data_IF_035443319300
#
_entry.id   IF_035443319300
#
_cell.length_a   1.000
_cell.length_b   1.000
_cell.length_c   1.000
_cell.angle_alpha   90.00
_cell.angle_beta   90.00
_cell.angle_gamma   90.00
#
_symmetry.space_group_name_H-M   'P 1'
#
loop_
_entity.id
_entity.type
_entity.pdbx_description
1 polymer ?
#
# COMPACT_ATOMS: atom_id res chain seq x y z
N UNK A 1 45.56 -39.87 -42.33
CA UNK A 1 45.15 -39.38 -43.66
C UNK A 1 43.37 -38.15 -43.40
N UNK A 2 43.79 -37.47 -42.84
CA UNK A 2 43.68 -36.16 -43.64
C UNK A 2 41.97 -35.88 -44.04
N UNK A 3 41.52 -34.82 -43.50
CA UNK A 3 40.67 -33.66 -43.45
C UNK A 3 39.26 -34.26 -44.23
N UNK A 4 38.32 -33.23 -44.30
CA UNK A 4 37.67 -32.10 -44.22
C UNK A 4 37.04 -31.46 -43.36
N UNK A 5 36.55 -30.24 -43.11
CA UNK A 5 35.83 -29.20 -42.80
C UNK A 5 34.62 -28.87 -43.42
N UNK A 6 33.50 -28.59 -42.99
CA UNK A 6 32.87 -27.51 -43.60
C UNK A 6 31.48 -27.49 -42.60
N UNK A 7 32.09 -26.02 -41.92
CA UNK A 7 30.76 -25.08 -41.35
C UNK A 7 29.43 -24.37 -42.87
N UNK A 8 28.39 -24.68 -42.51
CA UNK A 8 27.40 -23.71 -43.25
C UNK A 8 26.62 -23.53 -42.19
N UNK A 9 26.47 -22.13 -41.70
CA UNK A 9 25.38 -20.94 -41.50
C UNK A 9 24.34 -20.52 -42.21
N UNK A 10 23.38 -21.20 -42.09
CA UNK A 10 21.71 -20.84 -42.97
C UNK A 10 20.98 -19.91 -41.28
N UNK A 11 20.90 -18.93 -41.66
CA UNK A 11 20.57 -17.57 -40.75
C UNK A 11 18.94 -17.63 -41.34
N UNK A 12 17.61 -18.60 -41.32
CA UNK A 12 16.80 -17.85 -41.99
C UNK A 12 15.86 -16.88 -40.48
N UNK A 13 15.98 -16.12 -41.71
CA UNK A 13 15.40 -14.74 -40.94
C UNK A 13 13.69 -15.03 -41.32
N UNK A 14 12.64 -15.33 -40.22
CA UNK A 14 11.16 -15.01 -40.12
C UNK A 14 10.78 -13.62 -40.19
N UNK A 15 10.45 -13.29 -41.12
CA UNK A 15 9.59 -11.72 -41.00
C UNK A 15 8.18 -12.42 -40.16
N UNK A 16 8.07 -11.38 -38.92
CA UNK A 16 6.90 -11.25 -38.53
C UNK A 16 6.55 -9.56 -39.02
N UNK A 17 5.54 -9.33 -39.27
CA UNK A 17 4.92 -8.43 -39.82
C UNK A 17 3.90 -7.89 -38.06
N UNK A 18 4.85 -6.71 -37.69
CA UNK A 18 4.00 -6.63 -36.41
C UNK A 18 2.64 -5.11 -37.35
N UNK A 19 1.89 -4.98 -36.93
CA UNK A 19 1.07 -3.50 -37.70
C UNK A 19 1.39 -2.77 -36.83
N UNK A 20 1.46 -1.37 -37.43
CA UNK A 20 2.33 -0.52 -36.53
C UNK A 20 0.27 0.75 -36.42
N UNK A 21 0.34 -0.21 -34.90
CA UNK A 21 -0.10 1.45 -34.59
C UNK A 21 0.67 2.63 -33.76
N UNK A 22 0.41 3.38 -33.97
CA UNK A 22 1.63 4.49 -33.62
C UNK A 22 0.84 5.22 -32.16
N UNK A 23 1.35 4.78 -31.36
CA UNK A 23 1.38 5.37 -29.91
C UNK A 23 1.87 6.86 -30.36
N UNK A 24 0.93 7.54 -29.53
CA UNK A 24 1.43 9.24 -29.36
C UNK A 24 2.13 9.38 -27.75
N UNK A 25 3.15 9.39 -27.72
CA UNK A 25 3.93 9.97 -26.83
C UNK A 25 2.64 10.96 -25.87
N UNK A 26 2.56 10.62 -24.33
CA UNK A 26 1.42 11.65 -23.00
C UNK A 26 2.50 12.83 -22.80
N UNK A 27 3.81 12.65 -23.43
CA UNK A 27 4.69 14.15 -23.13
C UNK A 27 4.22 15.62 -23.89
N UNK A 28 2.96 15.36 -24.43
CA UNK A 28 2.66 16.52 -25.66
C UNK A 28 1.70 17.35 -25.41
N UNK A 29 0.68 17.20 -23.80
CA UNK A 29 0.19 17.96 -23.52
C UNK A 29 0.56 19.55 -22.35
N UNK A 30 1.42 19.37 -21.81
CA UNK A 30 2.11 20.94 -21.36
C UNK A 30 2.85 21.46 -21.69
N UNK A 31 3.16 22.06 -23.36
CA UNK A 31 3.43 23.11 -24.02
C UNK A 31 2.73 23.91 -25.02
N UNK A 32 2.22 24.56 -24.97
CA UNK A 32 2.00 25.72 -25.82
C UNK A 32 1.16 27.06 -25.00
N UNK A 33 1.84 27.66 -24.26
CA UNK A 33 1.52 28.98 -25.08
C UNK A 33 2.91 29.88 -24.02
N UNK A 34 3.86 29.96 -24.80
CA UNK A 34 4.98 30.99 -25.02
C UNK A 34 5.70 31.03 -25.71
N UNK A 35 4.89 32.08 -26.81
CA UNK A 35 5.33 32.82 -27.33
C UNK A 35 4.51 34.35 -28.36
N UNK A 36 4.92 35.47 -27.81
CA UNK A 36 5.29 36.09 -28.43
C UNK A 36 4.85 38.08 -28.06
N UNK A 37 5.54 38.88 -27.06
CA UNK A 37 5.96 39.73 -27.10
C UNK A 37 7.15 40.32 -27.17
N UNK A 38 7.41 40.41 -28.25
CA UNK A 38 8.51 41.51 -28.58
C UNK A 38 7.90 43.54 -28.74
N UNK A 39 8.10 44.16 -27.95
CA UNK A 39 8.42 45.23 -28.18
C UNK A 39 9.52 46.13 -27.29
N UNK A 40 10.34 46.57 -27.99
CA UNK A 40 11.39 47.72 -26.51
C UNK A 40 10.77 48.68 -26.34
N UNK A 41 11.75 49.42 -25.01
CA UNK A 41 11.41 51.07 -25.17
C UNK A 41 12.49 50.90 -24.07
N UNK A 42 13.79 51.54 -24.18
CA UNK A 42 14.83 51.67 -22.82
C UNK A 42 14.18 53.05 -22.31
N UNK A 43 14.63 52.91 -21.05
CA UNK A 43 15.33 54.64 -20.24
C UNK A 43 15.59 53.93 -19.06
N UNK A 44 16.80 54.32 -18.27
CA UNK A 44 17.75 53.82 -17.16
C UNK A 44 17.61 54.57 -16.08
N UNK A 45 17.87 54.14 -14.50
CA UNK A 45 17.73 54.88 -13.50
C UNK A 45 18.60 53.81 -12.20
N UNK A 46 19.51 53.92 -12.30
CA UNK A 46 20.05 53.64 -11.13
C UNK A 46 19.63 53.75 -9.32
N UNK A 47 20.16 52.23 -8.97
CA UNK A 47 20.59 51.99 -7.63
C UNK A 47 19.07 51.79 -6.52
N UNK A 48 18.45 50.30 -6.65
CA UNK A 48 17.84 50.45 -5.38
C UNK A 48 17.36 48.74 -4.88
N UNK A 49 18.24 48.62 -3.81
CA UNK A 49 18.04 47.16 -3.32
C UNK A 49 17.22 46.49 -2.84
N UNK A 50 16.04 46.19 -3.95
CA UNK A 50 14.86 45.53 -3.42
C UNK A 50 15.00 44.07 -3.76
N UNK A 51 14.49 43.53 -2.06
CA UNK A 51 14.00 42.03 -2.10
C UNK A 51 13.06 41.43 -2.66
N UNK A 52 13.70 40.32 -3.06
CA UNK A 52 13.15 39.51 -3.97
C UNK A 52 11.05 39.77 -3.70
N UNK A 53 11.05 40.16 -4.81
CA UNK A 53 9.63 40.13 -5.92
C UNK A 53 9.22 39.05 -6.37
N UNK A 54 8.82 37.86 -5.65
CA UNK A 54 8.33 36.94 -6.61
C UNK A 54 8.05 37.07 -7.43
N UNK A 55 8.05 36.64 -8.69
CA UNK A 55 7.93 36.32 -9.71
C UNK A 55 6.36 35.43 -9.67
N UNK A 56 5.27 35.32 -10.69
CA UNK A 56 4.36 34.76 -10.46
C UNK A 56 4.82 33.12 -11.10
N UNK A 57 5.61 32.52 -10.14
CA UNK A 57 6.41 31.63 -10.57
C UNK A 57 5.45 30.58 -9.90
N UNK A 58 5.20 29.36 -11.32
CA UNK A 58 4.25 28.36 -10.51
C UNK A 58 4.52 27.67 -9.06
N UNK A 59 3.72 27.37 -8.67
CA UNK A 59 3.89 27.07 -7.09
C UNK A 59 4.71 25.83 -7.27
N UNK A 60 4.63 24.87 -8.21
CA UNK A 60 5.01 23.88 -8.39
C UNK A 60 6.32 23.58 -9.05
N UNK A 61 6.89 24.74 -9.63
CA UNK A 61 8.94 25.02 -9.88
C UNK A 61 9.47 25.99 -8.87
N UNK A 62 9.18 26.55 -7.81
CA UNK A 62 9.23 27.27 -6.71
C UNK A 62 10.24 26.31 -6.11
N UNK A 63 11.28 27.00 -5.84
CA UNK A 63 12.13 26.63 -4.68
C UNK A 63 11.77 27.25 -2.84
N UNK A 64 10.69 27.96 -3.34
CA UNK A 64 10.32 28.84 -2.13
C UNK A 64 9.02 28.24 -1.71
N UNK A 65 8.45 28.41 -0.20
CA UNK A 65 7.33 27.64 0.44
C UNK A 65 6.04 28.52 -0.27
N UNK A 66 5.38 28.35 -0.69
CA UNK A 66 3.87 29.12 -1.28
C UNK A 66 3.07 28.78 -0.12
N UNK A 67 2.65 30.48 0.38
CA UNK A 67 2.17 30.61 1.87
C UNK A 67 0.99 30.11 1.96
N UNK A 68 0.21 29.71 0.71
CA UNK A 68 -1.33 29.80 0.39
C UNK A 68 -1.16 27.65 1.15
N UNK A 69 0.13 27.17 1.32
CA UNK A 69 -0.26 25.60 1.68
C UNK A 69 0.34 25.78 3.06
N UNK A 70 1.02 26.97 3.83
CA UNK A 70 0.92 26.80 5.22
C UNK A 70 0.04 26.15 6.37
N UNK A 71 0.78 25.56 7.11
CA UNK A 71 -0.04 24.57 7.92
C UNK A 71 0.24 25.39 9.12
N UNK A 72 -0.89 26.18 9.59
CA UNK A 72 -0.29 26.70 11.23
C UNK A 72 -0.58 25.78 12.44
N UNK A 73 -1.29 25.15 12.26
CA UNK A 73 -1.29 24.09 13.35
C UNK A 73 0.10 22.92 13.63
N UNK A 74 1.14 23.38 12.74
CA UNK A 74 2.53 22.89 12.57
C UNK A 74 3.07 23.41 13.32
N UNK A 75 3.09 24.81 13.63
CA UNK A 75 3.31 25.37 14.93
C UNK A 75 3.01 25.33 16.20
N UNK A 76 2.37 24.20 16.79
CA UNK A 76 1.81 23.36 18.35
C UNK A 76 2.64 22.66 18.29
N UNK A 77 2.66 22.29 19.14
CA UNK A 77 3.22 20.66 19.91
C UNK A 77 1.90 19.69 20.39
N UNK A 78 1.10 20.11 20.12
CA UNK A 78 -0.21 19.36 20.10
C UNK A 78 -0.63 19.30 21.70
N UNK A 79 0.13 20.02 22.85
CA UNK A 79 0.02 19.90 24.24
C UNK A 79 -0.85 21.45 24.29
N UNK A 80 -1.37 22.07 23.41
CA UNK A 80 -1.91 23.66 23.78
C UNK A 80 -3.64 23.46 24.51
N UNK A 81 -3.64 22.81 25.64
CA UNK A 81 -4.86 22.50 26.56
C UNK A 81 -4.71 21.01 26.98
N UNK A 82 -5.59 20.63 27.49
CA UNK A 82 -6.11 19.65 28.13
C UNK A 82 -4.66 18.44 27.31
N UNK A 83 -4.44 17.59 28.68
CA UNK A 83 -3.68 16.81 27.87
C UNK A 83 -3.68 15.58 28.46
N UNK A 84 -3.64 13.93 27.26
CA UNK A 84 -4.15 12.22 28.14
C UNK A 84 -2.48 12.41 28.86
N UNK A 85 -2.89 11.59 29.60
CA UNK A 85 -1.62 11.17 30.49
C UNK A 85 -0.62 10.35 29.92
N UNK A 86 0.27 10.84 30.05
CA UNK A 86 1.52 10.05 29.03
C UNK A 86 1.72 10.78 27.30
N UNK A 87 1.08 11.86 27.53
CA UNK A 87 1.27 12.41 25.80
C UNK A 87 2.46 13.27 26.09
N UNK A 88 3.15 12.96 24.46
CA UNK A 88 4.71 13.54 24.10
C UNK A 88 4.34 14.86 23.44
N UNK A 89 5.05 16.08 23.39
CA UNK A 89 5.10 17.08 22.35
C UNK A 89 5.40 16.62 21.17
N UNK A 90 4.86 17.64 19.78
CA UNK A 90 5.39 17.21 18.52
C UNK A 90 5.96 17.83 18.49
N UNK A 91 6.85 17.73 17.50
CA UNK A 91 7.84 18.57 16.47
C UNK A 91 6.60 19.82 15.93
N UNK A 92 7.77 21.29 15.87
CA UNK A 92 6.88 22.19 15.40
C UNK A 92 7.82 22.98 14.20
N UNK A 93 7.00 23.25 13.15
CA UNK A 93 7.41 24.14 11.95
C UNK A 93 6.43 25.19 11.82
N UNK A 94 6.66 26.26 11.00
CA UNK A 94 6.32 27.44 10.25
C UNK A 94 6.49 27.35 9.08
N UNK A 95 7.19 26.38 8.49
CA UNK A 95 7.13 26.22 6.89
C UNK A 95 7.21 24.82 6.53
N UNK A 96 6.47 24.07 7.25
CA UNK A 96 5.41 22.63 6.64
C UNK A 96 7.54 21.82 6.46
N UNK A 97 8.32 22.01 7.48
CA UNK A 97 8.98 20.79 7.25
C UNK A 97 9.96 20.66 6.73
N UNK A 98 9.47 22.01 5.78
CA UNK A 98 10.18 21.79 3.89
C UNK A 98 11.84 21.36 3.95
N UNK A 99 12.59 21.83 5.33
CA UNK A 99 13.80 21.91 5.07
C UNK A 99 13.68 20.65 6.47
N UNK A 100 13.39 19.72 6.62
CA UNK A 100 13.43 18.44 7.75
C UNK A 100 14.67 17.82 7.47
N UNK A 101 14.42 17.66 5.81
CA UNK A 101 15.59 16.55 5.47
C UNK A 101 17.31 17.38 5.24
N UNK A 102 17.42 18.69 5.51
CA UNK A 102 18.55 19.35 5.36
C UNK A 102 19.61 18.69 6.26
N UNK A 103 20.43 18.82 5.63
CA UNK A 103 21.47 18.14 5.84
C UNK A 103 21.95 16.83 5.93
N UNK A 104 20.82 15.83 5.49
CA UNK A 104 20.42 14.68 5.62
C UNK A 104 20.91 13.65 4.19
N UNK A 105 21.04 12.25 4.10
CA UNK A 105 21.22 11.36 2.84
C UNK A 105 19.49 11.40 2.56
N UNK A 106 19.20 12.07 0.95
CA UNK A 106 17.86 12.34 0.78
C UNK A 106 17.82 10.45 0.46
N UNK A 107 16.00 10.48 0.55
CA UNK A 107 15.86 9.11 -0.32
C UNK A 107 15.71 9.47 -2.08
N UNK A 108 15.35 10.67 -2.70
CA UNK A 108 15.41 10.58 -3.84
C UNK A 108 14.99 9.88 -4.70
N UNK A 109 13.91 9.39 -4.68
CA UNK A 109 13.24 8.02 -5.47
C UNK A 109 14.08 6.65 -5.57
N UNK A 110 15.05 6.43 -4.64
CA UNK A 110 15.97 5.14 -4.61
C UNK A 110 15.54 4.32 -2.73
N UNK A 111 15.52 2.90 -3.36
CA UNK A 111 15.60 1.73 -1.74
C UNK A 111 16.97 2.34 -1.11
N UNK A 112 17.45 3.00 -0.66
CA UNK A 112 18.55 3.48 0.48
C UNK A 112 18.89 2.42 1.72
N UNK A 113 19.10 1.44 1.55
CA UNK A 113 19.39 0.32 2.30
C UNK A 113 19.72 1.15 3.74
N UNK A 114 20.86 1.57 3.54
CA UNK A 114 21.65 2.12 4.53
C UNK A 114 20.73 3.12 5.56
N UNK A 115 19.59 3.81 5.37
CA UNK A 115 19.01 5.00 5.78
C UNK A 115 18.90 6.12 4.90
N UNK A 116 18.04 6.61 5.04
CA UNK A 116 17.19 8.30 4.29
C UNK A 116 16.35 8.74 4.90
N UNK A 117 16.42 10.22 4.25
CA UNK A 117 15.28 11.06 4.65
C UNK A 117 14.50 11.55 3.62
N UNK A 118 13.43 11.32 3.40
CA UNK A 118 12.40 11.59 2.08
C UNK A 118 11.45 12.65 2.39
N UNK A 119 11.82 13.77 1.88
CA UNK A 119 11.01 15.22 1.81
C UNK A 119 9.54 15.00 1.18
N UNK A 120 9.68 14.11 0.23
CA UNK A 120 8.44 14.50 -0.52
C UNK A 120 6.72 14.63 0.90
N UNK A 121 5.98 14.58 0.32
CA UNK A 121 4.87 15.08 1.31
C UNK A 121 4.22 13.50 1.35
N UNK A 122 3.31 13.83 2.27
CA UNK A 122 2.33 12.61 2.52
C UNK A 122 1.29 12.64 1.19
N UNK A 123 1.23 13.61 0.96
CA UNK A 123 -0.25 13.71 -0.16
C UNK A 123 -1.36 14.06 0.11
N UNK A 124 -2.61 13.80 -0.44
CA UNK A 124 -4.00 14.16 -0.19
C UNK A 124 -4.26 12.42 0.84
N UNK A 125 -5.64 13.41 1.54
CA UNK A 125 -6.59 12.32 2.62
C UNK A 125 -7.55 12.09 2.02
N UNK A 126 -8.08 10.64 1.88
CA UNK A 126 -9.66 10.38 1.34
C UNK A 126 -10.55 10.81 2.60
N UNK A 127 -12.23 11.32 2.11
CA UNK A 127 -12.67 11.22 3.33
C UNK A 127 -12.98 9.82 4.10
N UNK A 128 -13.89 10.14 5.41
CA UNK A 128 -13.65 9.14 6.03
C UNK A 128 -14.57 7.95 5.55
N UNK A 129 -15.80 8.24 4.65
CA UNK A 129 -16.44 7.57 3.39
C UNK A 129 -15.89 6.96 3.12
N UNK A 130 -14.49 6.86 2.63
CA UNK A 130 -14.02 6.79 1.59
C UNK A 130 -12.08 6.34 2.35
N UNK A 131 -12.32 5.91 2.99
CA UNK A 131 -10.92 5.12 3.25
C UNK A 131 -11.01 3.41 2.94
N UNK A 132 -9.63 3.22 3.18
CA UNK A 132 -9.91 2.07 2.20
C UNK A 132 -9.45 0.67 3.18
N UNK A 133 -10.22 -0.70 2.35
CA UNK A 133 -9.79 -1.48 3.46
C UNK A 133 -9.63 -2.81 2.35
N UNK A 134 -8.98 -4.29 3.11
CA UNK A 134 -8.91 -4.90 2.24
C UNK A 134 -9.56 -6.38 3.18
N UNK A 135 -9.63 -7.65 2.88
CA UNK A 135 -10.03 -8.51 3.35
C UNK A 135 -9.17 -10.02 2.43
N UNK A 136 -8.27 -10.88 3.10
CA UNK A 136 -8.25 -11.80 2.20
C UNK A 136 -9.14 -12.75 2.06
N UNK A 137 -9.81 -13.41 1.17
CA UNK A 137 -10.64 -14.07 0.89
C UNK A 137 -10.64 -15.24 0.42
N UNK A 138 -9.49 -15.48 -0.13
CA UNK A 138 -8.64 -17.16 -0.26
C UNK A 138 -7.26 -17.23 0.04
N UNK A 139 -6.23 -17.89 0.86
CA UNK A 139 -7.41 -19.04 1.84
C UNK A 139 -8.17 -17.80 2.94
N UNK A 140 -9.08 -18.66 3.69
CA UNK A 140 -9.05 -18.10 4.93
C UNK A 140 -8.34 -17.92 5.82
N UNK A 141 -8.91 -17.02 6.92
CA UNK A 141 -7.74 -17.57 8.41
C UNK A 141 -8.34 -18.78 8.72
N UNK A 142 -7.28 -19.68 9.34
CA UNK A 142 -6.87 -20.67 9.76
C UNK A 142 -7.08 -21.45 8.90
N UNK A 143 -7.49 -21.48 7.46
CA UNK A 143 -6.72 -22.76 6.15
C UNK A 143 -5.81 -23.37 7.03
N UNK A 144 -6.30 -24.66 6.52
CA UNK A 144 -4.89 -25.76 5.85
C UNK A 144 -5.23 -26.15 4.53
N UNK A 145 -4.04 -25.62 4.08
CA UNK A 145 -3.63 -25.79 2.50
C UNK A 145 -2.27 -27.41 2.64
N UNK A 146 -2.41 -28.09 1.43
CA UNK A 146 -1.36 -28.79 1.28
C UNK A 146 -0.10 -28.44 0.98
N UNK A 147 0.88 -29.15 1.74
CA UNK A 147 2.51 -28.49 1.30
C UNK A 147 2.85 -28.90 -0.25
N UNK A 148 3.93 -27.56 -0.79
CA UNK A 148 4.43 -28.29 -2.14
C UNK A 148 3.86 -28.49 -3.10
N UNK A 149 2.11 -27.09 -2.72
CA UNK A 149 1.43 -27.49 -3.81
C UNK A 149 0.52 -26.13 -3.87
N UNK A 150 0.76 -25.83 -5.29
CA UNK A 150 0.37 -24.19 -6.15
C UNK A 150 -1.27 -24.31 -5.06
N UNK A 151 -0.89 -22.53 -4.77
CA UNK A 151 -2.41 -22.38 -4.49
C UNK A 151 -2.08 -20.41 -4.70
N UNK A 152 -3.50 -19.85 -4.77
CA UNK A 152 -4.26 -18.65 -5.21
C UNK A 152 -4.47 -17.46 -3.89
N UNK A 153 -3.72 -17.08 -3.61
CA UNK A 153 -4.09 -16.22 -2.12
C UNK A 153 -5.23 -14.89 -2.92
N UNK A 154 -5.85 -14.26 -2.91
CA UNK A 154 -7.17 -13.71 -3.30
C UNK A 154 -7.56 -13.10 -2.08
N UNK A 155 -7.35 -11.58 -2.30
CA UNK A 155 -7.64 -10.57 -1.55
C UNK A 155 -8.56 -9.56 -1.73
N UNK A 156 -10.02 -8.99 -1.61
CA UNK A 156 -11.02 -7.97 -1.75
C UNK A 156 -10.53 -6.97 -1.13
N UNK A 157 -10.45 -5.65 -2.17
CA UNK A 157 -10.40 -4.44 -1.97
C UNK A 157 -11.26 -3.65 -1.72
N UNK A 158 -11.35 -2.39 -1.19
CA UNK A 158 -12.19 -1.44 -1.51
C UNK A 158 -12.14 -0.31 -1.26
N UNK A 159 -11.94 1.10 -1.81
CA UNK A 159 -11.86 2.24 -1.77
C UNK A 159 -10.22 2.51 -2.58
N UNK A 160 -10.03 1.71 -2.97
CA UNK A 160 -8.39 1.48 -3.72
C UNK A 160 -8.93 1.28 -5.38
N UNK A 161 -8.25 2.18 -5.67
CA UNK A 161 -8.16 2.13 -6.93
C UNK A 161 -6.71 1.05 -7.71
N UNK A 162 -6.72 0.24 -7.65
CA UNK A 162 -5.53 -0.97 -7.66
C UNK A 162 -5.16 -1.06 -9.69
N UNK A 163 -3.99 -1.49 -9.15
CA UNK A 163 -2.88 -1.35 -10.69
C UNK A 163 -2.03 -0.39 -10.94
N UNK A 164 -1.82 0.83 -10.06
CA UNK A 164 -1.11 2.00 -10.03
C UNK A 164 0.19 1.38 -9.07
N UNK A 165 1.04 0.88 -10.23
CA UNK A 165 2.45 0.29 -9.74
C UNK A 165 3.27 1.55 -10.36
N UNK A 166 4.12 1.90 -9.50
CA UNK A 166 5.59 3.04 -10.09
C UNK A 166 6.44 2.50 -9.81
N UNK A 167 7.78 2.65 -10.86
CA UNK A 167 9.29 1.41 -10.27
C UNK A 167 9.44 2.33 -9.03
N UNK A 168 9.83 1.48 -8.53
CA UNK A 168 10.51 1.45 -6.77
C UNK A 168 11.90 1.41 -6.97
N UNK A 169 12.87 1.45 -8.33
CA UNK A 169 14.32 1.33 -8.14
C UNK A 169 14.27 2.93 -8.56
N UNK A 170 13.44 3.85 -9.46
CA UNK A 170 13.53 5.00 -9.36
C UNK A 170 12.82 6.24 -8.87
N UNK A 171 11.93 5.79 -8.35
CA UNK A 171 10.57 6.56 -7.88
C UNK A 171 10.15 6.16 -6.34
N UNK A 172 10.80 5.64 -5.82
CA UNK A 172 10.41 5.04 -4.20
C UNK A 172 9.86 6.01 -3.51
N UNK A 173 8.81 5.97 -2.86
CA UNK A 173 8.46 7.49 -2.18
C UNK A 173 8.69 8.88 -2.96
N UNK A 174 8.97 8.78 -4.41
CA UNK A 174 9.09 9.97 -4.81
C UNK A 174 7.82 10.81 -5.36
N UNK A 175 6.61 10.17 -4.84
CA UNK A 175 5.21 11.65 -5.10
C UNK A 175 4.29 11.08 -3.88
N UNK A 176 3.78 12.39 -3.64
CA UNK A 176 2.70 12.10 -2.49
C UNK A 176 1.90 10.87 -3.05
N UNK A 177 0.95 10.67 -1.87
CA UNK A 177 -0.32 10.17 -2.10
C UNK A 177 -1.39 10.97 -2.74
N UNK A 178 -2.26 10.31 -3.99
CA UNK A 178 -3.14 10.79 -4.58
C UNK A 178 -4.75 10.29 -4.43
N UNK A 179 -5.06 11.23 -4.96
CA UNK A 179 -6.85 10.67 -4.87
C UNK A 179 -7.36 10.64 -6.24
N UNK A 180 -7.94 9.83 -6.89
CA UNK A 180 -9.31 9.90 -8.42
C UNK A 180 -10.27 10.69 -7.97
N UNK A 181 -10.56 10.86 -8.83
CA UNK A 181 -11.99 11.82 -9.38
C UNK A 181 -12.75 11.47 -8.00
N UNK A 182 -12.69 10.28 -7.76
CA UNK A 182 -13.85 9.48 -6.61
C UNK A 182 -13.97 9.85 -5.45
N UNK A 183 -12.55 10.30 -4.93
CA UNK A 183 -12.03 10.95 -4.02
C UNK A 183 -11.43 9.09 -2.94
N UNK A 184 -10.84 8.46 -4.23
CA UNK A 184 -10.62 7.41 -3.86
C UNK A 184 -8.87 6.92 -3.94
N UNK A 185 -7.91 6.56 -3.13
CA UNK A 185 -6.88 6.29 -3.02
C UNK A 185 -6.18 5.65 -4.24
N UNK A 186 -5.19 6.48 -5.29
CA UNK A 186 -4.41 5.57 -6.53
C UNK A 186 -3.32 4.30 -5.77
N UNK A 187 -3.27 4.06 -5.77
CA UNK A 187 -3.15 2.07 -5.33
C UNK A 187 -2.38 1.38 -5.50
N UNK A 188 -1.85 0.55 -5.24
CA UNK A 188 -0.90 -1.13 -5.34
C UNK A 188 -1.11 -1.68 -3.72
N UNK A 189 -1.02 -3.27 -4.01
CA UNK A 189 -0.75 -3.86 -3.16
C UNK A 189 0.22 -4.28 -3.03
N UNK A 190 0.55 -5.42 -2.30
CA UNK A 190 1.97 -6.20 -2.14
C UNK A 190 1.06 -7.55 -0.89
N UNK A 191 1.59 -8.87 -1.10
CA UNK A 191 1.15 -10.17 -0.83
C UNK A 191 2.52 -10.73 -0.11
N UNK A 192 2.70 -10.54 1.30
CA UNK A 192 3.87 -11.12 2.17
C UNK A 192 3.35 -12.14 3.22
N UNK A 193 4.22 -13.79 2.60
CA UNK A 193 3.95 -14.86 3.53
C UNK A 193 5.20 -14.67 4.31
N UNK A 194 5.15 -15.03 5.85
CA UNK A 194 5.96 -15.39 6.68
C UNK A 194 5.73 -16.27 7.31
N UNK A 195 6.58 -17.26 7.47
CA UNK A 195 6.50 -18.85 8.45
C UNK A 195 6.54 -17.90 9.79
N UNK A 196 6.07 -18.62 10.65
CA UNK A 196 5.81 -18.39 12.13
C UNK A 196 6.10 -19.59 13.07
N UNK A 197 6.16 -19.80 13.85
CA UNK A 197 7.10 -20.91 14.71
C UNK A 197 5.33 -21.81 15.19
N UNK A 198 3.94 -20.80 15.20
CA UNK A 198 3.15 -21.50 15.72
C UNK A 198 1.97 -20.53 15.54
N UNK A 199 0.50 -20.93 15.52
CA UNK A 199 -0.53 -19.52 15.67
C UNK A 199 -0.50 -19.35 17.19
N UNK A 200 0.08 -19.69 18.15
CA UNK A 200 -0.25 -18.78 18.99
C UNK A 200 1.57 -17.86 19.35
N UNK A 201 2.52 -17.72 18.69
CA UNK A 201 3.15 -17.22 18.72
C UNK A 201 3.10 -15.70 19.51
N UNK A 202 4.32 -15.48 20.27
CA UNK A 202 4.05 -14.38 20.78
C UNK A 202 5.68 -13.71 20.15
N UNK A 203 6.20 -14.51 19.48
CA UNK A 203 7.57 -14.12 19.05
C UNK A 203 7.67 -12.90 18.14
N UNK A 204 8.90 -12.12 18.01
CA UNK A 204 8.48 -11.07 16.94
C UNK A 204 9.17 -11.46 16.08
N UNK A 205 8.62 -10.98 14.57
CA UNK A 205 8.74 -11.92 13.09
C UNK A 205 10.29 -10.60 12.82
N UNK A 206 10.98 -11.11 12.21
CA UNK A 206 12.46 -10.65 11.15
C UNK A 206 11.84 -10.31 10.15
N UNK A 207 11.14 -9.13 9.36
CA UNK A 207 10.72 -8.22 8.44
C UNK A 207 11.57 -8.48 6.82
N UNK A 208 13.01 -9.10 7.60
CA UNK A 208 13.48 -9.78 6.10
C UNK A 208 13.55 -10.58 6.08
N UNK A 209 12.65 -11.59 6.29
CA UNK A 209 12.47 -13.01 6.26
C UNK A 209 10.80 -13.56 5.80
N UNK A 210 11.18 -13.91 4.39
CA UNK A 210 9.61 -14.28 4.23
C UNK A 210 9.97 -15.36 3.29
N UNK A 211 8.83 -16.14 3.14
CA UNK A 211 8.54 -17.66 2.42
C UNK A 211 8.07 -17.12 0.79
N UNK A 212 7.39 -15.77 0.66
CA UNK A 212 6.42 -15.30 -0.59
C UNK A 212 6.68 -14.24 -0.53
N UNK A 213 6.72 -13.00 -0.99
CA UNK A 213 6.73 -11.71 -1.62
C UNK A 213 5.96 -11.59 -3.14
N UNK A 214 5.03 -10.49 -3.32
CA UNK A 214 4.79 -9.93 -4.71
C UNK A 214 3.77 -9.33 -4.40
N UNK A 215 4.55 -8.38 -5.43
CA UNK A 215 2.99 -7.05 -6.08
C UNK A 215 2.11 -7.46 -7.10
N UNK A 216 1.51 -6.76 -6.35
CA UNK A 216 0.09 -7.02 -7.25
C UNK A 216 -0.34 -5.49 -8.00
N UNK A 217 0.15 -5.41 -9.25
CA UNK A 217 0.04 -4.86 -10.16
C UNK A 217 -1.04 -4.42 -11.06
N UNK A 218 -1.71 -5.70 -11.65
CA UNK A 218 -3.07 -5.25 -12.04
C UNK A 218 -4.00 -4.77 -11.20
N UNK A 219 -4.73 -4.19 -11.87
CA UNK A 219 -6.19 -3.78 -11.66
C UNK A 219 -6.85 -5.25 -10.96
N UNK A 220 -8.19 -4.45 -10.26
CA UNK A 220 -8.42 -5.26 -9.28
C UNK A 220 -9.81 -5.93 -10.43
N UNK A 221 -10.04 -7.34 -9.97
CA UNK A 221 -11.03 -8.02 -10.82
C UNK A 221 -12.49 -7.95 -10.03
N UNK A 222 -13.47 -7.38 -10.20
CA UNK A 222 -14.57 -7.71 -9.50
C UNK A 222 -14.16 -7.02 -7.96
N UNK A 223 -13.03 -6.37 -7.77
CA UNK A 223 -12.92 -5.36 -6.77
C UNK A 223 -12.10 -6.30 -5.94
N UNK A 224 -11.41 -7.68 -6.19
CA UNK A 224 -10.39 -8.47 -5.86
C UNK A 224 -8.81 -8.43 -6.55
N UNK A 225 -8.10 -8.84 -5.77
CA UNK A 225 -6.52 -8.94 -6.38
C UNK A 225 -6.20 -10.31 -5.90
N UNK A 226 -4.99 -10.70 -6.78
CA UNK A 226 -4.89 -11.83 -6.15
C UNK A 226 -3.38 -12.46 -6.93
N UNK A 227 -2.60 -13.55 -6.28
CA UNK A 227 -1.08 -13.85 -7.18
C UNK A 227 -1.18 -15.24 -6.24
N UNK A 228 -0.64 -15.69 -7.37
CA UNK A 228 -0.51 -17.40 -7.08
C UNK A 228 1.11 -17.93 -6.55
N UNK A 229 1.02 -18.59 -5.65
CA UNK A 229 1.77 -19.10 -4.89
C UNK A 229 2.13 -20.58 -5.56
N UNK A 230 3.26 -20.54 -6.91
CA UNK A 230 3.69 -21.29 -7.96
C UNK A 230 3.94 -22.56 -7.28
N UNK A 231 4.76 -22.66 -6.59
CA UNK A 231 5.95 -24.22 -5.86
C UNK A 231 5.06 -24.32 -4.56
N UNK A 232 4.14 -23.83 -4.38
CA UNK A 232 3.65 -23.83 -2.47
C UNK A 232 4.50 -23.45 -1.86
N UNK A 233 3.99 -23.92 -0.48
CA UNK A 233 5.06 -23.52 0.88
C UNK A 233 4.92 -25.13 1.48
N UNK A 234 6.42 -25.16 1.88
CA UNK A 234 6.99 -26.43 3.00
C UNK A 234 5.73 -26.16 4.34
N UNK A 235 5.94 -27.38 4.92
CA UNK A 235 4.98 -27.74 6.02
C UNK A 235 5.34 -26.39 7.08
N UNK A 236 4.16 -25.65 7.20
CA UNK A 236 4.72 -25.48 8.70
C UNK A 236 3.28 -24.49 9.20
N UNK A 237 3.35 -23.09 9.84
CA UNK A 237 2.73 -21.99 10.32
C UNK A 237 2.63 -20.94 9.66
N UNK A 238 1.81 -20.55 9.01
CA UNK A 238 2.16 -18.97 8.24
C UNK A 238 1.55 -17.74 8.36
N UNK A 239 2.08 -16.74 8.63
CA UNK A 239 1.09 -15.43 8.82
C UNK A 239 1.26 -14.72 6.94
N UNK A 240 0.02 -14.66 6.64
CA UNK A 240 -0.08 -13.91 5.28
C UNK A 240 -0.58 -12.46 5.31
N UNK A 241 0.35 -11.27 5.29
CA UNK A 241 -0.04 -9.75 5.22
C UNK A 241 -0.10 -9.08 3.59
N UNK A 242 -1.00 -8.21 3.63
CA UNK A 242 -0.90 -7.47 2.95
C UNK A 242 -0.14 -6.34 3.34
N UNK A 243 0.50 -5.55 2.15
CA UNK A 243 0.90 -4.22 2.69
C UNK A 243 0.32 -3.36 1.17
N UNK A 244 -0.61 -2.63 2.23
CA UNK A 244 -1.72 -1.83 0.95
C UNK A 244 -0.53 0.07 0.81
N UNK A 245 -0.72 -0.32 -0.62
CA UNK A 245 0.70 1.56 -0.44
C UNK A 245 -0.29 1.98 -1.79
N UNK A 246 -0.12 3.42 -1.55
CA UNK A 246 -0.07 4.83 -2.50
C UNK A 246 0.87 3.96 -3.94
N UNK A 247 0.82 4.68 -5.44
CA UNK A 247 1.12 4.43 -6.43
C UNK A 247 2.89 4.47 -6.18
N UNK A 248 3.89 5.41 -5.46
CA UNK A 248 4.88 5.56 -5.32
C UNK A 248 5.46 4.67 -4.21
N UNK A 249 4.62 3.69 -3.64
CA UNK A 249 4.76 2.57 -2.39
C UNK A 249 4.84 3.25 -1.01
N UNK A 250 4.78 4.41 -0.78
CA UNK A 250 4.23 4.90 0.46
C UNK A 250 3.14 4.12 1.51
N UNK A 251 3.11 3.61 2.61
CA UNK A 251 1.99 3.40 3.19
C UNK A 251 0.71 4.07 2.94
N UNK A 252 -0.57 3.36 3.07
CA UNK A 252 -1.81 4.36 2.62
C UNK A 252 -2.06 4.72 3.79
N UNK A 253 -2.29 6.37 3.95
CA UNK A 253 -2.85 6.75 5.24
C UNK A 253 -4.17 7.57 5.04
N UNK A 254 -4.82 7.64 6.25
CA UNK A 254 -6.45 7.80 6.17
C UNK A 254 -6.33 9.19 7.29
N UNK A 255 -7.43 10.04 6.93
CA UNK A 255 -8.01 10.98 7.56
C UNK A 255 -7.64 11.36 8.99
N UNK A 256 -8.03 10.52 9.78
CA UNK A 256 -8.19 10.37 11.20
C UNK A 256 -7.49 9.20 11.92
N UNK A 257 -6.80 9.34 13.19
CA UNK A 257 -6.64 8.31 14.03
C UNK A 257 -7.26 6.75 14.17
N UNK A 258 -8.31 7.38 14.54
CA UNK A 258 -9.45 6.35 14.75
C UNK A 258 -9.86 5.60 14.05
N UNK A 259 -9.16 4.46 13.20
CA UNK A 259 -9.72 3.57 12.35
C UNK A 259 -9.35 2.31 12.00
N UNK A 260 -10.32 1.38 11.72
CA UNK A 260 -9.63 0.16 11.55
C UNK A 260 -8.23 -0.11 10.49
N UNK A 261 -7.41 -1.28 10.56
CA UNK A 261 -6.13 -1.48 10.28
C UNK A 261 -6.82 -1.31 8.58
N UNK A 262 -6.11 -0.46 7.74
CA UNK A 262 -6.17 -0.87 6.29
C UNK A 262 -5.94 -1.81 5.62
N UNK A 263 -4.30 -2.80 6.21
CA UNK A 263 -4.22 -3.94 5.73
C UNK A 263 -4.38 -4.80 6.46
N UNK A 264 -4.31 -6.51 5.50
CA UNK A 264 -4.93 -7.31 6.62
C UNK A 264 -4.16 -8.42 6.38
N UNK A 265 -4.67 -8.99 8.14
CA UNK A 265 -3.79 -10.29 8.38
C UNK A 265 -4.20 -12.15 8.16
N UNK A 266 -4.08 -12.65 7.43
CA UNK A 266 -4.67 -13.90 8.16
C UNK A 266 -3.18 -14.89 8.75
N UNK A 267 -3.75 -15.97 9.35
CA UNK A 267 -2.85 -17.25 9.62
C UNK A 267 -3.52 -18.48 8.95
N UNK A 268 -2.44 -19.40 8.20
CA UNK A 268 -2.72 -21.00 7.86
C UNK A 268 -1.72 -21.97 8.30
N UNK A 269 -2.23 -23.21 8.21
CA UNK A 269 -1.41 -24.19 8.61
C UNK A 269 -0.89 -24.91 7.29
N UNK A 270 0.37 -25.23 6.65
CA UNK A 270 1.09 -26.09 5.42
C UNK A 270 1.04 -27.22 6.04
N UNK A 271 0.39 -28.49 5.32
CA UNK A 271 0.85 -29.84 5.72
C UNK A 271 0.04 -30.78 5.18
N UNK A 272 0.49 -32.17 5.10
CA UNK A 272 -0.73 -32.92 4.44
C UNK A 272 -2.12 -33.13 5.27
N UNK A 273 -2.71 -33.22 4.26
CA UNK A 273 -4.13 -33.07 4.66
C UNK A 273 -4.81 -34.34 5.53
N UNK A 274 -3.75 -34.93 6.67
CA UNK A 274 -4.59 -35.95 7.21
C UNK A 274 -4.77 -36.07 8.65
N UNK A 275 -5.82 -34.85 9.03
CA UNK A 275 -6.57 -34.94 10.02
C UNK A 275 -7.51 -33.75 10.32
N UNK A 276 -8.78 -34.56 10.26
CA UNK A 276 -9.94 -34.24 10.37
C UNK A 276 -10.98 -32.78 9.98
N UNK A 277 -11.13 -33.68 8.52
CA UNK A 277 -12.68 -33.32 8.39
C UNK A 277 -13.51 -32.86 9.50
N UNK A 278 -13.78 -31.91 9.23
CA UNK A 278 -15.24 -30.89 10.16
C UNK A 278 -16.39 -31.83 9.32
N UNK A 279 -15.84 -33.24 10.38
CA UNK A 279 -17.24 -34.54 10.90
C UNK A 279 -18.35 -33.94 11.97
N UNK A 280 -19.25 -32.74 11.82
CA UNK A 280 -19.98 -32.26 12.08
C UNK A 280 -20.40 -33.92 13.43
N UNK A 281 -20.65 -33.67 14.55
CA UNK A 281 -20.70 -35.82 15.10
C UNK A 281 -22.58 -35.50 14.57
N UNK A 282 -22.62 -36.91 14.27
CA UNK A 282 -23.88 -37.37 14.33
C UNK A 282 -23.39 -39.05 14.98
N UNK A 283 -22.59 -39.05 16.14
CA UNK A 283 -22.75 -40.58 17.07
C UNK A 283 -24.65 -40.76 16.93
N UNK A 284 -25.18 -41.40 15.93
CA UNK A 284 -26.44 -42.17 16.25
C UNK A 284 -26.01 -43.45 17.51
N UNK A 285 -25.97 -43.40 18.25
CA UNK A 285 -26.29 -44.03 19.31
C UNK A 285 -27.87 -45.28 18.86
N UNK A 286 -27.62 -46.56 18.52
CA UNK A 286 -28.46 -47.66 19.09
C UNK A 286 -29.08 -47.69 20.08
N UNK A 287 -30.08 -47.28 21.00
CA UNK A 287 -30.49 -47.83 21.69
C UNK A 287 -31.67 -47.34 22.33
N UNK A 288 -33.16 -47.59 22.03
CA UNK A 288 -34.59 -47.32 22.46
C UNK A 288 -34.15 -48.08 23.69
N UNK A 289 -35.14 -46.97 24.90
CA UNK A 289 -36.85 -46.94 25.38
C UNK A 289 -36.71 -46.39 26.45
N UNK A 290 -37.81 -45.51 26.81
CA UNK A 290 -38.39 -45.21 28.24
C UNK A 290 -38.29 -43.84 28.84
N UNK A 291 -39.70 -43.20 28.37
CA UNK A 291 -40.15 -42.07 29.26
C UNK A 291 -39.95 -41.46 30.25
N UNK A 292 -40.03 -39.88 30.46
CA UNK A 292 -40.16 -39.45 31.35
C UNK A 292 -40.12 -38.13 31.20
N UNK A 293 -41.01 -37.31 31.70
CA UNK A 293 -41.57 -35.83 31.70
C UNK A 293 -40.86 -35.04 32.53
N UNK A 294 -40.70 -33.63 32.29
CA UNK A 294 -40.10 -32.61 33.32
C UNK A 294 -39.32 -31.59 32.66
N UNK A 295 -40.51 -29.90 32.87
CA UNK A 295 -39.89 -29.37 32.12
C UNK A 295 -38.87 -28.37 32.54
N UNK A 296 -38.45 -27.43 31.64
CA UNK A 296 -37.87 -25.78 32.64
C UNK A 296 -37.19 -25.04 31.16
N UNK A 297 -37.95 -24.23 30.70
CA UNK A 297 -37.12 -23.00 29.90
C UNK A 297 -36.57 -22.51 30.81
N UNK A 298 -35.36 -22.14 30.11
CA UNK A 298 -34.64 -20.95 30.62
C UNK A 298 -33.83 -20.29 30.13
N UNK A 299 -34.65 -19.07 28.97
CA UNK A 299 -34.08 -17.96 28.75
C UNK A 299 -33.02 -17.14 29.04
N UNK A 300 -32.12 -16.86 28.02
CA UNK A 300 -31.07 -15.88 28.57
C UNK A 300 -30.53 -15.26 27.57
N UNK A 301 -31.33 -14.36 27.15
CA UNK A 301 -30.92 -12.53 26.25
C UNK A 301 -29.31 -12.37 26.45
N UNK A 302 -28.73 -12.21 25.50
CA UNK A 302 -27.42 -11.54 25.25
C UNK A 302 -28.21 -9.96 25.35
N UNK A 303 -27.65 -9.51 25.89
CA UNK A 303 -28.13 -7.91 25.71
C UNK A 303 -26.94 -6.97 24.98
N UNK A 304 -26.84 -6.65 23.84
CA UNK A 304 -25.92 -5.75 23.28
C UNK A 304 -25.47 -4.81 23.91
N UNK A 305 -24.33 -4.52 24.72
CA UNK A 305 -23.58 -3.22 25.31
C UNK A 305 -22.84 -2.86 23.89
N UNK A 306 -23.47 -1.32 23.22
CA UNK A 306 -23.72 0.17 23.20
C UNK A 306 -22.26 -0.06 22.74
N UNK A 307 -21.66 0.38 22.00
CA UNK A 307 -20.61 1.97 21.02
C UNK A 307 -19.97 2.77 22.34
N UNK A 308 -18.97 2.52 22.42
CA UNK A 308 -18.29 3.44 23.35
C UNK A 308 -17.69 4.23 22.52
N UNK A 309 -18.43 5.60 23.13
CA UNK A 309 -17.74 6.91 22.17
C UNK A 309 -16.33 6.59 22.89
N UNK A 310 -15.74 6.77 21.69
CA UNK A 310 -14.20 6.99 21.43
C UNK A 310 -13.73 8.07 22.16
N UNK A 311 -12.84 8.29 23.04
CA UNK A 311 -12.72 9.67 23.36
C UNK A 311 -11.13 9.28 22.65
N UNK A 312 -11.33 11.08 22.32
CA UNK A 312 -9.70 11.90 21.59
C UNK A 312 -9.19 11.47 22.19
#
# INVERSE_FOLDING_TARGET
>A
MKFSTALLTSALVCFVSSSVARDIPLAARYALEARQNKNGGNKGGNGGNKGGNGGNDDPQTSLTLDPSVINSNFAKTGQEGKTEAGQVASLTSKNNFINFCAGKKLTNGQQVKGGSCNSTPMGQLPSTSKQPSSKFTDPKNLDTIPANKAFTVKMAVKNMEMGNFVNPQTNYFGAPQQLNDQGIIVAHSHIVIEQIDSLTSTKVSDPNKFAFFQGLNAPAQGGVVSATVTNGLPAGTYKISSINTSANHAPVVGPVAQHGSFDDVIYITVGDDNKGGNGGGNGGNKGGNGGGKGGKKLARRFASSREGKARL
#
